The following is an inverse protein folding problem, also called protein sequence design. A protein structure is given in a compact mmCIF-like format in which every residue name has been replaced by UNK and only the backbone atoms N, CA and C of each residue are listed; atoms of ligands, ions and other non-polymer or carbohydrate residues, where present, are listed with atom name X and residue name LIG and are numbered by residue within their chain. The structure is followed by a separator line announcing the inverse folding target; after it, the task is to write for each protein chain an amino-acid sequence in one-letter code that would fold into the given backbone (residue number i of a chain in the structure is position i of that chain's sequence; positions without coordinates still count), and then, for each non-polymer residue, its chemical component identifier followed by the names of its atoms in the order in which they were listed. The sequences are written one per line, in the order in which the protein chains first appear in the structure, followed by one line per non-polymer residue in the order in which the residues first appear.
data_IF_622587151297
#
_entry.id   IF_622587151297
#
_cell.length_a   1.000
_cell.length_b   1.000
_cell.length_c   1.000
_cell.angle_alpha   90.00
_cell.angle_beta   90.00
_cell.angle_gamma   90.00
#
_symmetry.space_group_name_H-M   'P 1'
#
loop_
_entity.id
_entity.type
_entity.pdbx_description
1 polymer ?
#
# COMPACT_ATOMS: atom_id res chain seq x y z
N UNK A 1 -2.69 -38.38 0.46
CA UNK A 1 -2.68 -37.00 0.02
C UNK A 1 -2.53 -36.33 0.14
N UNK A 2 -1.76 -35.36 -0.87
CA UNK A 2 -1.20 -34.32 -0.16
C UNK A 2 -2.00 -33.27 0.10
N UNK A 3 -1.98 -31.92 0.84
CA UNK A 3 -3.33 -30.85 0.70
C UNK A 3 -2.32 -30.08 -0.29
N UNK A 4 -3.11 -29.33 -0.76
CA UNK A 4 -2.59 -28.55 -2.18
C UNK A 4 -2.83 -26.71 -1.47
N UNK A 5 -1.66 -26.66 -2.09
CA UNK A 5 -2.20 -24.63 -1.33
C UNK A 5 -1.25 -23.93 -2.84
N UNK A 6 -2.24 -22.85 -2.81
CA UNK A 6 -1.98 -22.19 -3.88
C UNK A 6 -1.60 -20.68 -3.35
N UNK A 7 -0.66 -19.77 -4.07
CA UNK A 7 0.05 -18.67 -3.23
C UNK A 7 -0.54 -17.67 -4.65
N UNK A 8 -1.80 -16.91 -4.42
CA UNK A 8 -2.40 -15.68 -5.43
C UNK A 8 -1.85 -14.41 -5.69
N UNK A 9 -2.11 -13.91 -6.93
CA UNK A 9 -1.05 -12.66 -7.17
C UNK A 9 0.47 -12.47 -6.86
N UNK A 10 1.13 -13.82 -7.38
CA UNK A 10 2.56 -13.60 -7.51
C UNK A 10 3.19 -13.34 -8.82
N UNK A 11 2.90 -11.80 -9.40
CA UNK A 11 3.24 -10.87 -10.12
C UNK A 11 4.59 -10.96 -10.63
N UNK A 12 5.39 -11.72 -9.90
CA UNK A 12 6.90 -11.32 -9.84
C UNK A 12 7.61 -12.54 -9.85
N UNK A 13 6.56 -13.45 -9.64
CA UNK A 13 7.30 -15.04 -9.23
C UNK A 13 8.27 -15.54 -8.50
N UNK A 14 8.51 -14.97 -7.83
CA UNK A 14 9.27 -14.90 -6.68
C UNK A 14 8.54 -15.95 -5.62
N UNK A 15 7.34 -16.45 -5.13
CA UNK A 15 7.08 -16.40 -4.15
C UNK A 15 7.91 -18.08 -3.38
N UNK A 16 8.34 -19.03 -4.91
CA UNK A 16 9.01 -20.34 -4.48
C UNK A 16 10.34 -20.05 -3.81
N UNK A 17 10.62 -18.80 -4.31
CA UNK A 17 12.16 -18.71 -4.39
C UNK A 17 12.30 -17.81 -2.89
N UNK A 18 11.09 -17.10 -2.70
CA UNK A 18 11.73 -16.14 -1.31
C UNK A 18 11.67 -17.23 0.08
N UNK A 19 11.07 -18.45 0.53
CA UNK A 19 11.24 -19.11 1.44
C UNK A 19 11.92 -20.85 1.29
N UNK A 20 12.14 -21.34 2.33
CA UNK A 20 12.00 -22.68 2.13
C UNK A 20 10.77 -23.92 1.48
N UNK A 21 10.89 -24.16 1.01
CA UNK A 21 8.98 -24.78 0.56
C UNK A 21 9.00 -26.23 0.83
N UNK A 22 10.40 -26.25 0.72
CA UNK A 22 10.61 -28.02 1.26
C UNK A 22 10.30 -28.60 2.26
N UNK A 23 10.29 -28.11 3.42
CA UNK A 23 9.91 -28.14 4.76
C UNK A 23 8.91 -29.05 4.47
N UNK A 24 7.78 -28.90 3.72
CA UNK A 24 6.11 -28.62 3.43
C UNK A 24 6.07 -29.78 2.50
N UNK A 25 7.25 -30.32 1.76
CA UNK A 25 7.02 -31.56 0.58
C UNK A 25 6.37 -32.20 0.65
N UNK A 26 6.64 -33.16 1.71
CA UNK A 26 6.23 -34.61 2.10
C UNK A 26 4.35 -34.26 2.20
N UNK A 27 3.87 -33.08 3.29
CA UNK A 27 2.73 -32.65 3.09
C UNK A 27 1.68 -31.95 2.65
N UNK A 28 2.13 -31.12 1.50
CA UNK A 28 1.45 -29.94 0.97
C UNK A 28 2.14 -30.26 -0.15
N UNK A 29 1.70 -29.90 -1.47
CA UNK A 29 1.47 -29.39 -2.53
C UNK A 29 1.76 -27.93 -3.04
N UNK A 30 2.55 -27.19 -3.16
CA UNK A 30 2.43 -25.78 -3.28
C UNK A 30 2.62 -25.68 -4.84
N UNK A 31 1.72 -24.53 -5.50
CA UNK A 31 1.48 -23.81 -6.54
C UNK A 31 1.93 -22.08 -6.10
N UNK A 32 2.19 -21.20 -7.29
CA UNK A 32 2.20 -19.69 -7.41
C UNK A 32 0.97 -19.98 -8.60
N UNK A 33 0.26 -18.99 -8.24
CA UNK A 33 -0.35 -18.03 -9.64
C UNK A 33 -0.17 -16.78 -9.40
N UNK A 34 0.21 -16.41 -10.78
CA UNK A 34 0.78 -14.90 -11.39
C UNK A 34 -0.18 -14.30 -11.79
N UNK A 35 -1.58 -14.84 -12.42
CA UNK A 35 -2.39 -14.02 -12.64
C UNK A 35 -3.30 -13.54 -11.85
N UNK A 36 -4.26 -12.25 -12.34
CA UNK A 36 -4.95 -11.86 -11.37
C UNK A 36 -6.52 -12.21 -11.72
N UNK A 37 -7.48 -12.45 -10.88
CA UNK A 37 -8.38 -12.59 -11.19
C UNK A 37 -9.51 -11.68 -11.10
N UNK A 38 -10.29 -11.02 -12.19
CA UNK A 38 -11.32 -10.05 -11.38
C UNK A 38 -12.78 -11.16 -11.81
N UNK A 39 -13.04 -12.06 -12.01
CA UNK A 39 -13.96 -12.82 -11.75
C UNK A 39 -14.18 -13.61 -10.82
N UNK A 40 -15.17 -13.25 -9.78
CA UNK A 40 -14.85 -14.58 -8.49
C UNK A 40 -15.35 -15.84 -9.02
N UNK A 41 -16.37 -15.99 -10.06
CA UNK A 41 -16.20 -17.24 -10.36
C UNK A 41 -15.35 -18.21 -11.29
N UNK A 42 -14.86 -17.58 -12.21
CA UNK A 42 -13.24 -17.54 -12.83
C UNK A 42 -12.88 -18.33 -11.40
N UNK A 43 -12.40 -17.42 -10.48
CA UNK A 43 -11.36 -17.49 -9.42
C UNK A 43 -11.75 -18.75 -8.60
N UNK A 44 -13.18 -19.36 -8.36
CA UNK A 44 -13.78 -19.71 -7.38
C UNK A 44 -13.29 -21.15 -8.12
N UNK A 45 -13.36 -21.24 -9.38
CA UNK A 45 -12.81 -23.10 -10.32
C UNK A 45 -11.96 -23.34 -10.10
N UNK A 46 -10.65 -22.39 -10.33
CA UNK A 46 -9.26 -22.30 -9.65
C UNK A 46 -8.95 -23.09 -8.09
N UNK A 47 -9.42 -22.58 -7.67
CA UNK A 47 -9.32 -22.84 -6.38
C UNK A 47 -9.94 -23.78 -5.48
N UNK A 48 -10.89 -24.17 -5.76
CA UNK A 48 -12.16 -25.09 -5.15
C UNK A 48 -11.51 -26.38 -4.39
N UNK A 49 -10.27 -26.47 -5.29
CA UNK A 49 -9.71 -27.78 -4.50
C UNK A 49 -8.52 -27.40 -3.67
N UNK A 50 -8.46 -26.37 -3.60
CA UNK A 50 -7.07 -25.82 -2.44
C UNK A 50 -7.69 -26.04 -0.86
N UNK A 51 -6.48 -26.66 -0.38
CA UNK A 51 -6.78 -26.82 1.50
C UNK A 51 -6.04 -25.92 1.93
N UNK A 52 -5.52 -24.93 1.35
CA UNK A 52 -4.49 -23.51 1.88
C UNK A 52 -4.45 -22.72 0.82
N UNK A 53 -4.81 -21.50 1.05
CA UNK A 53 -4.50 -20.39 0.44
C UNK A 53 -3.53 -19.52 0.80
N UNK A 54 -2.36 -19.00 0.00
CA UNK A 54 -2.04 -17.63 0.68
C UNK A 54 -1.96 -16.33 -0.26
N UNK A 55 -2.63 -15.38 0.47
CA UNK A 55 -2.96 -14.17 -0.38
C UNK A 55 -1.98 -13.05 -0.05
N UNK A 56 -2.14 -12.24 -0.83
CA UNK A 56 -0.77 -11.14 -1.33
C UNK A 56 -1.61 -9.27 -0.58
N UNK A 57 -1.47 -9.38 0.37
CA UNK A 57 -2.65 -7.92 1.19
C UNK A 57 -3.90 -7.92 0.79
N UNK A 58 -4.28 -6.88 0.19
CA UNK A 58 -6.10 -6.85 -0.13
C UNK A 58 -6.10 -6.98 -1.60
N UNK A 59 -4.90 -7.33 -2.41
CA UNK A 59 -4.99 -7.89 -3.86
C UNK A 59 -6.30 -8.72 -3.91
N UNK A 60 -6.47 -10.18 -3.49
CA UNK A 60 -7.55 -10.77 -3.81
C UNK A 60 -8.63 -10.59 -2.71
N UNK A 61 -10.13 -10.12 -2.68
CA UNK A 61 -11.21 -10.33 -1.91
C UNK A 61 -11.26 -11.91 -1.38
N UNK A 62 -11.35 -11.80 0.16
CA UNK A 62 -12.24 -12.74 0.14
C UNK A 62 -13.30 -12.73 0.98
N UNK A 63 -14.06 -12.65 0.13
CA UNK A 63 -15.72 -12.72 0.68
C UNK A 63 -16.31 -13.47 1.39
N UNK A 64 -17.74 -13.41 1.40
CA UNK A 64 -18.28 -14.68 1.99
C UNK A 64 -18.44 -15.23 1.02
N UNK A 65 -18.90 -14.69 -0.08
CA UNK A 65 -19.17 -15.08 -1.55
C UNK A 65 -18.26 -16.54 -1.97
N UNK A 66 -16.92 -15.67 -2.26
CA UNK A 66 -16.10 -16.78 -2.40
C UNK A 66 -15.59 -17.71 -1.93
N UNK A 67 -15.79 -17.45 -0.10
CA UNK A 67 -15.20 -18.63 1.04
C UNK A 67 -16.47 -19.61 0.81
N UNK A 68 -17.59 -18.89 0.75
CA UNK A 68 -18.59 -20.41 0.48
C UNK A 68 -18.50 -21.36 -1.27
N UNK A 69 -17.77 -20.76 -1.86
CA UNK A 69 -17.67 -21.67 -3.25
C UNK A 69 -16.37 -22.28 -3.00
N UNK A 70 -15.47 -21.96 -1.68
CA UNK A 70 -14.00 -23.11 -1.59
C UNK A 70 -14.76 -24.24 -0.86
N UNK A 71 -15.39 -25.56 -0.76
CA UNK A 71 -15.46 -26.09 0.35
C UNK A 71 -14.22 -27.12 0.82
N UNK A 72 -13.17 -27.31 0.07
CA UNK A 72 -11.65 -27.69 0.80
C UNK A 72 -10.81 -26.82 1.46
N UNK A 73 -11.47 -25.53 1.47
CA UNK A 73 -10.98 -24.53 2.89
C UNK A 73 -10.38 -24.52 4.05
N UNK A 74 -9.43 -24.53 4.38
CA UNK A 74 -9.22 -25.19 5.73
C UNK A 74 -7.90 -23.95 6.27
N UNK A 75 -6.80 -23.23 5.62
CA UNK A 75 -6.14 -22.23 5.87
C UNK A 75 -6.54 -21.49 4.96
N UNK A 76 -6.54 -20.19 5.29
CA UNK A 76 -6.04 -18.68 4.51
C UNK A 76 -4.81 -17.63 5.49
N UNK A 77 -3.83 -17.87 4.67
CA UNK A 77 -2.77 -17.03 4.65
C UNK A 77 -2.51 -15.25 4.20
N UNK A 78 -2.65 -14.52 5.05
CA UNK A 78 -2.51 -12.66 4.26
C UNK A 78 -1.06 -12.52 4.68
N UNK A 79 -0.47 -11.88 3.72
CA UNK A 79 0.97 -11.00 4.05
C UNK A 79 0.18 -10.10 4.67
N UNK A 80 0.89 -9.66 6.21
CA UNK A 80 0.74 -8.90 6.93
C UNK A 80 -0.47 -9.13 8.15
N UNK A 81 -0.47 -8.57 9.47
CA UNK A 81 -1.36 -8.68 10.55
C UNK A 81 -2.71 -7.92 10.29
N UNK A 82 -2.82 -7.57 9.26
CA UNK A 82 -4.42 -6.75 9.06
C UNK A 82 -4.37 -7.04 7.48
N UNK A 83 -6.12 -7.73 7.07
CA UNK A 83 -6.10 -7.77 6.12
C UNK A 83 -7.89 -7.11 6.07
N UNK A 84 -8.33 -5.86 5.52
CA UNK A 84 -9.76 -5.55 5.57
C UNK A 84 -10.48 -6.21 4.25
N UNK A 85 -9.95 -7.15 3.44
CA UNK A 85 -10.39 -7.46 2.35
C UNK A 85 -11.14 -9.19 2.69
N UNK A 86 -10.73 -9.61 3.79
CA UNK A 86 -11.38 -11.12 4.63
C UNK A 86 -12.51 -10.62 5.58
N UNK A 87 -13.38 -11.44 4.80
CA UNK A 87 -14.74 -11.94 5.56
C UNK A 87 -14.43 -12.83 6.82
N UNK A 88 -13.70 -12.10 7.78
CA UNK A 88 -13.31 -13.16 8.81
C UNK A 88 -14.56 -13.98 9.66
N UNK A 89 -15.48 -13.67 9.97
CA UNK A 89 -16.79 -14.22 10.18
C UNK A 89 -17.32 -15.01 9.28
N UNK A 90 -17.53 -14.75 8.05
CA UNK A 90 -17.42 -15.76 7.27
C UNK A 90 -16.69 -17.36 6.94
N UNK A 91 -15.41 -16.81 7.13
CA UNK A 91 -14.01 -17.38 7.57
C UNK A 91 -14.31 -18.56 8.58
N UNK A 92 -14.48 -17.89 9.79
CA UNK A 92 -14.53 -18.88 11.09
C UNK A 92 -16.50 -19.39 10.80
N UNK A 93 -17.02 -19.19 10.35
CA UNK A 93 -18.04 -19.99 10.62
C UNK A 93 -18.18 -21.43 9.33
N UNK A 94 -17.23 -21.09 8.57
CA UNK A 94 -17.20 -22.53 7.42
C UNK A 94 -15.53 -23.10 8.07
N UNK A 95 -15.22 -22.95 9.82
CA UNK A 95 -13.98 -23.54 10.07
C UNK A 95 -12.76 -23.27 9.34
N UNK A 96 -12.62 -21.92 8.72
CA UNK A 96 -11.19 -21.52 8.50
C UNK A 96 -10.53 -21.03 9.39
N UNK A 97 -9.27 -21.44 9.54
CA UNK A 97 -8.52 -20.80 10.01
C UNK A 97 -7.93 -19.81 9.01
N UNK A 98 -7.73 -18.41 9.88
CA UNK A 98 -7.26 -16.98 9.40
C UNK A 98 -5.91 -16.73 9.95
N UNK A 99 -4.61 -16.64 9.23
CA UNK A 99 -3.32 -16.66 9.73
C UNK A 99 -2.75 -15.41 8.75
N UNK A 100 -1.79 -14.25 9.65
CA UNK A 100 -1.17 -13.23 8.94
C UNK A 100 0.73 -12.95 9.37
N UNK A 101 0.85 -12.76 8.49
CA UNK A 101 2.78 -12.18 8.49
C UNK A 101 3.07 -10.99 9.31
N UNK A 102 4.44 -10.78 9.59
CA UNK A 102 4.72 -9.42 9.85
C UNK A 102 4.99 -9.10 8.62
N UNK A 103 4.75 -7.47 8.92
CA UNK A 103 5.08 -6.28 7.49
C UNK A 103 6.17 -5.74 7.93
N UNK A 104 7.11 -5.43 7.19
CA UNK A 104 8.24 -4.16 7.44
C UNK A 104 7.55 -2.93 6.80
N UNK A 105 7.84 -1.57 7.88
CA UNK A 105 7.42 0.10 7.41
C UNK A 105 8.29 0.51 6.52
N UNK A 106 9.71 -0.01 6.38
CA UNK A 106 10.88 0.80 5.68
C UNK A 106 10.35 0.57 3.80
N UNK A 107 10.01 -0.40 3.72
CA UNK A 107 9.40 -0.40 1.83
C UNK A 107 8.73 0.72 1.68
N UNK A 108 7.15 0.80 2.54
CA UNK A 108 6.09 2.05 2.38
C UNK A 108 7.04 3.18 2.65
N UNK A 109 8.13 3.20 3.33
CA UNK A 109 8.71 4.77 3.60
C UNK A 109 9.58 5.12 2.29
N UNK A 110 10.23 3.98 1.88
CA UNK A 110 11.17 4.39 1.05
C UNK A 110 10.86 4.56 -0.34
N UNK A 111 9.67 4.00 -1.06
CA UNK A 111 8.87 4.38 -1.85
C UNK A 111 7.95 6.04 -1.55
N UNK A 112 7.47 5.90 -0.71
CA UNK A 112 7.33 7.25 -0.10
C UNK A 112 7.90 8.58 -0.87
N UNK A 113 9.40 8.11 0.05
CA UNK A 113 10.40 9.39 -0.72
C UNK A 113 11.20 9.29 -2.17
N UNK A 114 10.80 7.78 -2.58
CA UNK A 114 11.11 7.72 -3.87
C UNK A 114 9.70 8.51 -4.81
N UNK A 115 8.47 8.55 -4.64
CA UNK A 115 7.52 9.23 -5.60
C UNK A 115 8.00 10.73 -5.19
N UNK A 116 8.23 11.12 -4.07
CA UNK A 116 8.38 12.36 -3.32
C UNK A 116 9.37 12.69 -4.64
N UNK A 117 10.60 12.03 -4.34
CA UNK A 117 11.75 13.09 -4.96
C UNK A 117 11.96 12.83 -6.45
N UNK A 118 11.26 11.44 -7.17
CA UNK A 118 10.42 11.47 -8.43
C UNK A 118 9.71 13.25 -8.71
N UNK A 119 8.85 13.24 -7.81
CA UNK A 119 7.95 14.51 -8.20
C UNK A 119 8.93 15.82 -8.54
N UNK A 120 9.48 15.70 -7.01
CA UNK A 120 10.35 17.48 -7.02
C UNK A 120 12.08 17.03 -7.87
N UNK A 121 11.91 16.22 -8.66
CA UNK A 121 13.13 16.33 -9.79
C UNK A 121 13.00 15.31 -10.68
N UNK A 122 11.79 15.92 -11.06
CA UNK A 122 11.04 14.89 -12.06
C UNK A 122 11.88 14.14 -12.43
N UNK A 123 11.94 13.53 -12.36
CA UNK A 123 13.03 12.15 -12.72
C UNK A 123 12.57 11.39 -14.18
N UNK A 124 11.23 10.95 -13.26
CA UNK A 124 10.82 9.76 -15.00
C UNK A 124 10.69 10.99 -16.07
N UNK A 125 10.17 11.94 -16.13
CA UNK A 125 9.85 12.80 -17.57
C UNK A 125 11.23 12.84 -18.23
N UNK A 126 12.49 13.51 -16.92
CA UNK A 126 13.85 14.02 -17.96
C UNK A 126 14.70 12.22 -18.42
N UNK A 127 14.30 11.50 -17.32
CA UNK A 127 14.58 10.01 -18.21
C UNK A 127 13.94 9.19 -19.05
N UNK A 128 12.68 9.49 -19.18
CA UNK A 128 11.79 9.64 -20.42
C UNK A 128 12.63 10.45 -21.61
N UNK A 129 12.27 11.53 -21.44
CA UNK A 129 13.00 12.64 -22.55
C UNK A 129 14.25 12.14 -22.88
N UNK A 130 15.21 12.13 -21.99
CA UNK A 130 16.86 11.79 -22.35
C UNK A 130 16.36 10.41 -23.00
N UNK A 131 15.40 9.24 -22.92
CA UNK A 131 16.05 8.24 -23.96
C UNK A 131 15.12 8.03 -25.32
N UNK A 132 14.22 9.26 -25.51
CA UNK A 132 13.65 9.55 -26.33
C UNK A 132 13.87 10.81 -27.05
N UNK A 133 15.50 11.16 -27.51
CA UNK A 133 15.93 12.38 -27.59
C UNK A 133 15.38 13.47 -27.90
N UNK A 134 14.51 13.88 -26.45
CA UNK A 134 14.11 15.14 -26.14
C UNK A 134 15.06 16.26 -25.68
N UNK A 135 14.60 17.26 -25.47
CA UNK A 135 15.39 18.47 -24.51
C UNK A 135 16.36 17.57 -23.72
N UNK A 136 17.31 18.23 -24.01
CA UNK A 136 18.54 18.16 -22.84
C UNK A 136 18.04 18.26 -21.26
N UNK A 137 17.44 19.43 -20.93
CA UNK A 137 17.27 19.49 -19.68
C UNK A 137 15.45 19.96 -19.90
N UNK A 138 14.78 19.66 -19.39
CA UNK A 138 13.35 19.95 -19.59
C UNK A 138 12.71 20.90 -18.54
N UNK A 139 12.82 20.57 -17.32
CA UNK A 139 12.24 21.06 -15.85
C UNK A 139 13.44 21.53 -14.88
N UNK A 140 12.78 22.71 -13.96
CA UNK A 140 13.55 23.05 -13.09
C UNK A 140 12.94 22.30 -11.32
N UNK A 141 13.74 21.39 -11.26
CA UNK A 141 13.35 20.92 -9.86
C UNK A 141 13.21 21.58 -9.07
N UNK A 142 12.80 20.63 -7.81
CA UNK A 142 12.69 21.79 -6.50
C UNK A 142 13.46 21.16 -5.39
N UNK A 143 14.14 22.15 -4.38
CA UNK A 143 15.26 21.39 -3.81
C UNK A 143 14.40 21.51 -2.13
N UNK A 144 14.42 20.45 -1.82
CA UNK A 144 13.52 19.88 -0.31
C UNK A 144 13.87 21.11 0.63
N UNK A 145 15.21 21.33 0.65
CA UNK A 145 16.14 22.05 2.16
C UNK A 145 15.22 23.42 2.08
N UNK A 146 15.02 23.53 3.55
CA UNK A 146 13.88 24.68 4.07
C UNK A 146 12.22 24.61 3.60
N UNK A 147 11.96 23.45 2.66
CA UNK A 147 10.39 23.52 2.73
C UNK A 147 9.67 22.54 3.29
N UNK A 148 8.41 22.57 3.59
CA UNK A 148 7.89 22.26 4.54
C UNK A 148 7.44 20.93 3.97
N UNK A 149 7.42 19.54 4.26
CA UNK A 149 6.44 18.30 5.07
C UNK A 149 5.34 18.43 5.71
N UNK A 150 4.27 18.20 4.96
CA UNK A 150 2.72 18.20 5.91
C UNK A 150 2.67 16.43 6.29
N UNK A 151 2.30 15.83 7.26
CA UNK A 151 2.15 14.26 7.48
C UNK A 151 1.44 14.69 7.79
N UNK A 152 -0.04 13.95 7.31
CA UNK A 152 -1.13 13.58 7.83
C UNK A 152 -1.37 12.44 8.13
N UNK A 153 -1.04 12.03 9.56
CA UNK A 153 -0.60 11.09 10.70
C UNK A 153 0.83 10.76 10.56
N UNK A 154 1.39 10.53 12.01
CA UNK A 154 2.54 10.16 12.79
C UNK A 154 2.67 9.42 13.40
N UNK A 155 2.30 7.75 12.79
CA UNK A 155 2.38 6.96 13.55
C UNK A 155 4.14 6.48 12.67
N UNK A 156 3.99 5.27 12.73
CA UNK A 156 5.56 4.36 12.38
C UNK A 156 5.72 4.70 11.25
N UNK A 157 5.23 4.97 10.01
CA UNK A 157 5.48 5.01 8.85
C UNK A 157 5.91 6.57 8.99
N UNK A 158 4.75 7.22 9.38
CA UNK A 158 5.10 9.07 9.46
C UNK A 158 5.73 9.46 10.38
N UNK A 159 6.12 8.80 11.51
CA UNK A 159 7.50 9.07 12.04
C UNK A 159 8.77 9.07 11.59
N UNK A 160 9.21 7.88 10.46
CA UNK A 160 10.24 7.72 9.81
C UNK A 160 10.55 8.82 8.78
N UNK A 161 9.31 8.96 7.78
CA UNK A 161 9.22 9.76 6.93
C UNK A 161 9.65 11.50 7.62
N UNK A 162 9.36 11.71 8.94
CA UNK A 162 9.67 12.93 10.06
C UNK A 162 11.52 12.79 9.77
N UNK A 163 11.76 11.59 10.09
CA UNK A 163 13.20 11.76 10.35
C UNK A 163 14.21 11.38 9.29
N UNK A 164 13.89 11.49 7.65
CA UNK A 164 14.10 11.72 6.36
C UNK A 164 14.20 12.96 6.19
N UNK A 165 13.14 13.57 6.69
CA UNK A 165 12.74 14.74 6.04
C UNK A 165 13.90 15.69 6.95
N UNK A 166 13.93 15.95 8.48
CA UNK A 166 15.01 16.88 9.12
C UNK A 166 16.21 16.48 8.57
N UNK A 167 16.86 15.28 8.04
CA UNK A 167 17.83 14.68 7.11
C UNK A 167 18.05 15.65 5.64
N UNK A 168 17.32 16.38 5.08
CA UNK A 168 17.17 16.69 4.06
C UNK A 168 16.79 18.38 4.12
N UNK A 169 17.12 18.92 5.44
CA UNK A 169 16.74 20.08 6.05
C UNK A 169 15.19 20.39 5.97
N UNK A 170 14.36 19.77 5.72
CA UNK A 170 12.89 20.58 5.49
C UNK A 170 12.31 20.37 7.57
N UNK A 171 11.46 21.25 6.95
CA UNK A 171 10.40 21.41 8.02
C UNK A 171 9.59 20.55 7.96
N UNK A 172 9.32 19.92 9.08
CA UNK A 172 7.87 18.85 9.49
C UNK A 172 6.80 19.69 9.77
N UNK A 173 5.72 19.53 9.70
CA UNK A 173 4.19 19.48 9.95
C UNK A 173 3.53 18.27 10.08
N UNK A 174 3.21 17.89 11.71
CA UNK A 174 2.20 16.73 11.46
C UNK A 174 0.96 16.85 11.87
N UNK A 175 0.32 16.47 11.24
CA UNK A 175 -1.86 16.16 12.02
C UNK A 175 -2.33 14.95 12.22
N UNK A 176 -2.95 14.62 12.70
CA UNK A 176 -4.09 13.57 13.16
C UNK A 176 -4.89 14.21 14.05
N UNK A 177 -6.62 13.13 14.16
CA UNK A 177 -7.37 14.02 15.32
C UNK A 177 -6.86 13.75 16.47
N UNK A 178 -6.46 12.67 17.10
CA UNK A 178 -5.88 12.85 18.22
C UNK A 178 -4.51 13.06 18.80
N UNK A 179 -3.16 13.78 17.76
CA UNK A 179 -2.13 13.81 18.03
C UNK A 179 -1.97 14.84 18.82
N UNK A 180 -1.01 15.24 19.57
CA UNK A 180 -0.75 15.94 20.77
C UNK A 180 0.65 16.63 20.09
N UNK A 181 1.21 17.98 20.91
CA UNK A 181 2.35 18.50 20.22
C UNK A 181 3.72 17.83 20.57
N UNK A 182 3.10 17.26 22.03
CA UNK A 182 4.30 16.33 22.88
C UNK A 182 4.82 15.40 22.32
N UNK A 183 3.50 14.42 21.27
CA UNK A 183 4.01 13.49 20.49
C UNK A 183 4.93 13.81 19.32
N UNK A 184 4.14 15.03 18.67
CA UNK A 184 4.72 15.47 17.51
C UNK A 184 6.29 15.35 17.50
N UNK A 185 6.42 16.29 18.92
CA UNK A 185 8.12 16.70 19.30
C UNK A 185 8.82 15.62 19.24
N UNK A 186 8.64 14.40 19.91
CA UNK A 186 9.25 13.41 19.93
C UNK A 186 9.56 12.92 18.36
N UNK A 187 8.82 12.80 17.55
CA UNK A 187 9.55 12.38 16.21
C UNK A 187 9.77 14.12 15.19
N UNK A 188 9.95 14.99 15.93
CA UNK A 188 11.01 16.14 15.27
C UNK A 188 9.91 16.96 14.04
N UNK A 189 8.66 16.47 14.95
CA UNK A 189 7.57 17.48 13.84
C UNK A 189 6.92 18.78 14.91
N UNK A 190 6.18 19.04 14.63
CA UNK A 190 5.39 20.43 15.07
C UNK A 190 3.87 20.27 14.76
N UNK A 191 3.46 20.26 15.53
CA UNK A 191 2.10 19.86 15.72
C UNK A 191 0.84 20.77 14.29
N UNK A 192 0.59 21.29 13.60
CA UNK A 192 -0.45 21.93 12.64
C UNK A 192 -1.91 22.22 13.64
N UNK A 193 -1.95 23.51 13.78
CA UNK A 193 -2.90 24.01 14.34
C UNK A 193 -4.20 23.30 14.04
N UNK A 194 -4.31 23.23 13.09
CA UNK A 194 -5.72 22.49 11.93
C UNK A 194 -5.13 21.51 10.66
N UNK A 195 -5.95 20.17 10.21
CA UNK A 195 -6.27 19.87 9.48
C UNK A 195 -5.68 20.71 7.72
N UNK A 196 -6.76 21.27 8.00
CA UNK A 196 -6.81 22.29 7.01
C UNK A 196 -5.03 23.48 7.05
N UNK A 197 -4.73 23.75 8.29
CA UNK A 197 -3.46 24.42 8.22
C UNK A 197 -2.08 23.49 8.03
N UNK A 198 -2.46 22.39 7.67
CA UNK A 198 -1.42 21.15 7.55
C UNK A 198 -0.92 21.08 5.93
N UNK A 199 -2.19 20.84 5.10
CA UNK A 199 -2.35 21.78 3.94
C UNK A 199 -2.15 22.72 3.18
N UNK A 200 -2.48 24.04 4.22
CA UNK A 200 -1.99 25.51 3.77
C UNK A 200 -0.27 25.57 3.72
N UNK A 201 0.33 25.10 4.76
CA UNK A 201 1.42 25.58 4.94
C UNK A 201 2.86 24.79 4.23
N UNK A 202 2.23 23.69 3.88
CA UNK A 202 3.48 22.15 3.76
C UNK A 202 3.66 22.94 1.73
N UNK A 203 4.72 21.83 1.47
CA UNK A 203 5.26 22.34 -0.07
C UNK A 203 4.60 20.56 -0.22
N UNK A 204 4.89 19.79 0.02
CA UNK A 204 4.51 18.49 0.34
C UNK A 204 3.76 17.67 1.03
N UNK A 205 2.49 17.17 0.50
CA UNK A 205 1.51 16.68 1.87
C UNK A 205 2.00 15.37 1.82
N UNK A 206 2.26 14.47 2.68
CA UNK A 206 2.21 12.81 2.70
C UNK A 206 1.44 12.33 3.72
N UNK A 207 0.70 11.34 3.30
CA UNK A 207 -0.78 10.51 3.63
C UNK A 207 -0.01 9.40 4.48
N UNK A 208 -0.47 9.17 6.18
CA UNK A 208 0.13 7.96 6.30
C UNK A 208 -0.81 7.79 7.95
N UNK A 209 -2.11 7.26 6.96
CA UNK A 209 -3.79 7.03 8.08
C UNK A 209 -3.74 5.77 7.60
N UNK A 210 -3.79 4.77 8.86
CA UNK A 210 -4.95 3.89 8.43
C UNK A 210 -6.38 4.36 8.04
N UNK A 211 -6.98 3.40 6.38
CA UNK A 211 -8.36 3.67 6.23
C UNK A 211 -8.76 3.05 7.43
N UNK A 212 -9.91 3.45 7.67
CA UNK A 212 -11.21 3.71 8.23
C UNK A 212 -12.45 4.45 8.31
N UNK A 213 -13.71 4.29 9.23
CA UNK A 213 -14.89 4.97 8.81
C UNK A 213 -13.90 6.58 9.08
N UNK A 214 -13.27 7.24 9.90
CA UNK A 214 -12.93 7.93 9.99
C UNK A 214 -11.92 9.14 9.45
N UNK A 215 -11.34 7.82 8.44
CA UNK A 215 -10.09 8.52 8.06
C UNK A 215 -10.78 8.72 5.91
N UNK A 216 -12.20 7.62 6.03
CA UNK A 216 -12.50 7.57 4.65
C UNK A 216 -12.75 9.09 4.11
N UNK A 217 -12.37 9.60 3.12
CA UNK A 217 -12.60 11.27 2.37
C UNK A 217 -12.37 12.07 3.29
N UNK A 218 -11.42 11.92 4.26
CA UNK A 218 -10.49 13.21 5.23
C UNK A 218 -10.19 13.98 4.29
N UNK A 219 -9.49 13.78 3.28
CA UNK A 219 -9.14 14.28 2.35
C UNK A 219 -10.01 14.98 1.04
N UNK A 220 -10.71 16.07 1.44
CA UNK A 220 -11.70 16.23 0.35
C UNK A 220 -11.05 18.01 -0.34
N UNK A 221 -12.12 18.41 -1.31
CA UNK A 221 -12.34 19.49 -1.70
C UNK A 221 -11.47 20.37 -1.05
N UNK A 222 -11.92 20.79 0.24
CA UNK A 222 -11.52 21.89 1.18
C UNK A 222 -9.64 21.90 1.14
N UNK A 223 -9.59 20.75 1.58
CA UNK A 223 -8.34 20.43 2.35
C UNK A 223 -7.12 20.44 0.61
N UNK A 224 -7.88 19.98 -0.68
CA UNK A 224 -7.18 19.90 -1.78
C UNK A 224 -6.89 21.35 -1.92
N UNK A 225 -7.85 22.29 -1.97
CA UNK A 225 -7.99 23.24 -2.21
C UNK A 225 -7.16 24.31 -1.72
N UNK A 226 -6.78 24.04 -0.27
CA UNK A 226 -6.05 24.68 0.35
C UNK A 226 -4.70 24.57 -0.01
N UNK A 227 -4.42 23.72 -0.50
CA UNK A 227 -2.75 23.48 -1.05
C UNK A 227 -2.12 24.36 -1.67
N UNK A 228 -0.92 24.83 -1.79
CA UNK A 228 -0.56 26.06 -2.60
C UNK A 228 -0.06 25.38 -3.41
N UNK A 229 -0.72 26.33 -4.90
CA UNK A 229 -0.28 26.11 -6.27
C UNK A 229 1.29 24.52 -6.72
N UNK A 230 2.45 25.60 -5.91
CA UNK A 230 3.23 24.54 -5.96
C UNK A 230 3.47 23.21 -5.06
N UNK A 231 2.51 22.77 -4.40
CA UNK A 231 2.72 21.75 -3.67
C UNK A 231 2.03 20.71 -4.40
N UNK A 232 2.58 19.67 -3.63
CA UNK A 232 2.43 18.11 -4.23
C UNK A 232 1.94 17.20 -2.99
N UNK A 233 1.00 16.46 -3.40
CA UNK A 233 0.18 14.95 -2.48
C UNK A 233 0.98 13.81 -2.78
N UNK A 234 1.01 13.29 -1.83
CA UNK A 234 1.95 11.81 -2.00
C UNK A 234 0.58 10.87 -1.13
N UNK A 235 0.13 9.97 -1.36
CA UNK A 235 -0.38 8.79 -1.18
C UNK A 235 -0.07 7.37 -1.42
N UNK A 236 0.41 7.00 -0.28
CA UNK A 236 0.91 5.45 -0.47
C UNK A 236 0.64 4.68 0.73
N UNK A 237 -0.76 5.17 1.44
CA UNK A 237 -1.75 4.63 2.12
C UNK A 237 -2.92 3.73 1.32
N UNK A 238 -3.78 4.83 1.71
CA UNK A 238 -5.27 4.20 1.30
C UNK A 238 -5.76 4.91 -0.18
N UNK A 239 -6.11 4.87 -1.14
CA UNK A 239 -7.45 5.28 -2.37
C UNK A 239 -7.97 6.18 -1.48
N UNK A 240 -9.14 5.96 -0.72
CA UNK A 240 -10.71 6.52 -0.42
C UNK A 240 -10.36 7.32 1.10
N UNK A 241 -9.35 7.53 1.26
CA UNK A 241 -8.61 8.83 2.05
C UNK A 241 -8.80 9.70 1.74
N UNK A 242 -8.74 9.92 0.24
CA UNK A 242 -8.69 10.91 -0.56
C UNK A 242 -10.02 11.22 -1.48
N UNK A 243 -10.56 11.88 -1.51
CA UNK A 243 -11.84 12.21 -2.60
C UNK A 243 -11.38 12.31 -3.85
N UNK A 244 -11.30 10.94 -4.51
CA UNK A 244 -11.12 10.71 -5.93
C UNK A 244 -11.35 11.93 -7.27
N UNK A 245 -12.99 12.65 -6.75
CA UNK A 245 -13.11 13.16 -7.84
C UNK A 245 -12.53 14.81 -7.59
N UNK A 246 -12.60 15.11 -6.29
CA UNK A 246 -12.08 16.57 -5.86
C UNK A 246 -10.14 16.62 -6.41
N UNK A 247 -9.57 15.56 -6.23
CA UNK A 247 -7.94 14.67 -6.33
C UNK A 247 -7.70 15.23 -7.80
N UNK A 248 -8.97 14.47 -8.85
CA UNK A 248 -8.98 14.71 -10.24
C UNK A 248 -8.93 16.25 -10.92
N UNK A 249 -9.85 16.88 -10.09
CA UNK A 249 -10.54 18.25 -10.39
C UNK A 249 -9.12 19.19 -10.37
N UNK A 250 -8.54 19.19 -8.95
CA UNK A 250 -7.32 19.94 -8.76
C UNK A 250 -5.98 19.27 -9.79
N UNK A 251 -6.22 18.41 -10.07
CA UNK A 251 -4.58 18.26 -10.67
C UNK A 251 -5.01 18.37 -12.43
N UNK A 252 -6.28 18.21 -12.72
CA UNK A 252 -6.66 18.56 -14.67
C UNK A 252 -6.88 20.45 -13.85
N UNK A 253 -7.13 20.91 -13.09
CA UNK A 253 -7.11 22.05 -13.52
C UNK A 253 -5.48 23.14 -12.92
N UNK A 254 -4.58 22.17 -12.55
CA UNK A 254 -3.11 22.42 -12.15
C UNK A 254 -3.33 23.61 -10.44
N UNK A 255 -3.91 23.38 -10.15
CA UNK A 255 -4.60 23.46 -9.12
C UNK A 255 -3.34 23.66 -7.94
N UNK A 256 -2.99 22.30 -7.74
CA UNK A 256 -1.53 21.95 -7.31
C UNK A 256 -0.12 21.56 -8.14
N UNK A 257 0.75 21.22 -7.78
CA UNK A 257 1.78 21.03 -9.11
C UNK A 257 1.56 19.61 -9.27
N UNK A 258 0.98 18.58 -8.88
CA UNK A 258 0.76 17.35 -8.98
C UNK A 258 0.61 16.17 -7.79
N UNK A 259 0.74 15.12 -8.05
CA UNK A 259 0.63 14.17 -6.90
C UNK A 259 1.22 12.73 -7.46
N UNK A 260 2.18 11.90 -5.98
CA UNK A 260 2.50 10.50 -6.26
C UNK A 260 1.17 9.63 -5.44
N UNK A 261 1.51 8.62 -6.48
CA UNK A 261 -0.20 7.90 -6.18
C UNK A 261 0.47 6.58 -6.21
N UNK A 262 0.07 5.53 -5.64
CA UNK A 262 0.31 4.08 -5.02
C UNK A 262 -0.49 3.08 -5.15
N UNK A 263 -1.55 3.62 -4.79
CA UNK A 263 -2.92 3.10 -4.30
C UNK A 263 -4.36 3.92 -4.90
N UNK A 264 -4.94 2.98 -5.37
CA UNK A 264 -6.61 3.26 -6.17
C UNK A 264 -7.54 2.35 -5.91
N UNK A 265 -8.70 3.30 -5.97
CA UNK A 265 -10.30 2.69 -5.67
C UNK A 265 -9.91 1.18 -6.29
N UNK A 266 -10.04 1.39 -7.53
CA UNK A 266 -10.11 0.15 -8.12
C UNK A 266 -8.52 -0.33 -8.61
N UNK A 267 -8.23 -1.75 -8.05
CA UNK A 267 -6.68 -2.07 -8.41
C UNK A 267 -7.17 -3.51 -8.60
N UNK A 268 -6.21 -3.87 -10.28
CA UNK A 268 -5.48 -3.01 -10.74
C UNK A 268 -5.79 -1.64 -11.63
N UNK A 269 -5.53 -0.94 -11.73
CA UNK A 269 -5.61 0.30 -12.09
C UNK A 269 -6.27 0.44 -13.54
N UNK A 270 -7.31 0.70 -13.95
CA UNK A 270 -7.61 0.30 -15.45
C UNK A 270 -7.00 1.19 -16.20
N UNK A 271 -7.13 0.53 -17.92
CA UNK A 271 -5.74 1.28 -18.39
C UNK A 271 -6.37 2.33 -18.95
N UNK A 272 -7.64 2.75 -19.34
CA UNK A 272 -8.56 3.86 -19.48
C UNK A 272 -8.29 5.29 -17.99
N UNK A 273 -8.05 4.91 -17.17
CA UNK A 273 -8.00 5.45 -16.31
C UNK A 273 -7.27 6.91 -16.32
N UNK A 274 -7.71 8.07 -16.15
CA UNK A 274 -7.46 9.46 -15.48
C UNK A 274 -6.06 9.25 -15.05
N UNK A 275 -5.75 8.70 -14.00
CA UNK A 275 -4.22 9.06 -13.32
C UNK A 275 -3.01 8.47 -14.27
N UNK A 276 -3.56 7.53 -15.44
CA UNK A 276 -2.54 6.90 -16.34
C UNK A 276 -2.21 8.22 -17.09
N UNK A 277 -3.22 9.20 -17.34
CA UNK A 277 -2.85 10.46 -18.41
C UNK A 277 -2.56 11.68 -17.96
N UNK A 278 -2.84 11.76 -16.62
CA UNK A 278 -2.29 12.80 -15.65
C UNK A 278 -0.61 13.09 -16.27
N UNK A 279 0.15 14.17 -16.70
CA UNK A 279 1.11 14.22 -16.85
C UNK A 279 1.87 14.64 -15.13
N UNK A 280 1.08 15.18 -14.57
CA UNK A 280 1.44 15.96 -13.29
C UNK A 280 1.54 14.73 -12.17
N UNK A 281 0.91 13.41 -12.83
CA UNK A 281 0.81 12.33 -11.61
C UNK A 281 1.63 11.35 -12.09
N UNK A 282 2.81 11.05 -11.03
CA UNK A 282 3.48 9.83 -10.80
C UNK A 282 2.75 8.75 -9.91
N UNK A 283 2.40 7.89 -11.00
CA UNK A 283 1.85 6.83 -10.14
C UNK A 283 2.51 5.50 -10.32
N UNK A 284 2.26 4.38 -9.12
CA UNK A 284 2.82 3.24 -9.24
C UNK A 284 1.96 2.30 -8.88
N UNK A 285 1.85 0.89 -9.31
CA UNK A 285 1.10 0.07 -9.48
C UNK A 285 0.85 -1.05 -7.85
N UNK A 286 0.73 -0.35 -7.03
CA UNK A 286 0.40 -0.70 -5.34
C UNK A 286 2.07 -1.76 -5.13
N UNK A 287 3.08 -1.07 -5.05
CA UNK A 287 4.22 -1.54 -4.80
C UNK A 287 5.09 -1.26 -3.74
N UNK A 288 4.21 -0.38 -2.63
CA UNK A 288 4.88 -0.25 -1.08
C UNK A 288 5.45 -0.92 -0.46
N UNK A 289 4.91 -2.03 -0.44
CA UNK A 289 5.09 -3.26 0.16
C UNK A 289 6.08 -4.36 -0.32
N UNK A 290 6.43 -4.13 -2.02
CA UNK A 290 6.79 -5.17 -2.48
C UNK A 290 8.61 -4.72 -2.90
N UNK A 291 8.48 -5.52 -1.54
CA UNK A 291 10.57 -5.07 -1.65
C UNK A 291 10.74 -7.13 -1.22
N UNK A 292 12.32 -6.71 -1.38
CA UNK A 292 12.92 -8.32 -1.01
C UNK A 292 12.63 -9.12 0.59
N UNK A 293 12.96 -8.01 1.35
CA UNK A 293 12.76 -8.41 3.07
C UNK A 293 11.34 -8.31 3.37
N UNK A 294 10.14 -7.86 3.00
CA UNK A 294 8.88 -8.19 3.30
C UNK A 294 8.92 -9.39 2.75
N UNK A 295 9.00 -9.79 1.48
CA UNK A 295 8.17 -11.19 0.38
C UNK A 295 9.00 -12.45 1.51
N UNK A 296 10.41 -12.04 1.72
CA UNK A 296 10.99 -13.08 2.50
C UNK A 296 10.13 -13.31 4.09
N UNK A 297 10.05 -12.13 4.35
CA UNK A 297 9.37 -12.25 5.75
C UNK A 297 7.75 -13.34 5.03
N UNK A 298 7.22 -12.46 4.43
CA UNK A 298 5.93 -13.42 4.32
C UNK A 298 5.61 -14.59 4.17
N UNK A 299 6.55 -14.79 2.75
CA UNK A 299 6.39 -16.62 2.52
C UNK A 299 7.26 -17.55 3.46
N UNK A 300 8.25 -16.66 4.19
CA UNK A 300 8.78 -17.30 5.32
C UNK A 300 8.10 -18.02 6.40
N UNK A 301 7.04 -17.00 6.95
CA UNK A 301 6.06 -16.61 7.93
C UNK A 301 5.16 -17.72 7.43
N UNK A 302 4.58 -17.71 6.26
CA UNK A 302 3.40 -18.46 5.65
C UNK A 302 4.08 -19.82 5.70
N UNK A 303 4.82 -20.39 5.46
CA UNK A 303 5.70 -21.61 5.38
C UNK A 303 5.03 -22.41 7.08
N UNK A 304 6.12 -21.48 8.40
CA UNK A 304 6.03 -21.54 9.35
C UNK A 304 4.42 -21.63 9.74
N UNK A 305 3.46 -20.77 9.54
CA UNK A 305 2.20 -21.19 9.74
C UNK A 305 1.16 -22.36 8.93
N UNK A 306 1.96 -22.67 8.26
CA UNK A 306 1.11 -24.06 7.46
C UNK A 306 1.44 -25.08 8.13
N UNK A 307 2.83 -24.87 8.96
CA UNK A 307 4.06 -26.06 9.66
C UNK A 307 3.10 -26.56 11.20
N UNK A 308 2.73 -25.10 11.37
CA UNK A 308 2.23 -24.92 12.71
C UNK A 308 0.57 -25.07 12.27
N UNK A 309 -0.34 -25.10 11.41
CA UNK A 309 -1.12 -25.25 11.06
C UNK A 309 -1.58 -27.18 10.92
N UNK A 310 -0.68 -27.79 10.35
CA UNK A 310 -0.56 -29.53 10.24
C UNK A 310 -0.73 -29.83 11.66
N UNK A 311 0.49 -29.39 12.72
CA UNK A 311 1.18 -29.69 13.69
C UNK A 311 -0.33 -29.50 14.38
N UNK A 312 -1.47 -28.84 13.97
CA UNK A 312 -2.56 -28.70 15.31
C UNK A 312 -2.31 -27.30 16.10
N UNK A 313 -1.47 -26.75 15.61
CA UNK A 313 -1.53 -25.45 16.61
C UNK A 313 -0.93 -24.28 16.00
N UNK A 314 -2.10 -23.38 15.12
CA UNK A 314 -1.90 -22.77 14.32
C UNK A 314 -1.54 -21.65 15.29
N UNK A 315 -0.32 -20.73 14.55
CA UNK A 315 0.19 -19.30 15.14
C UNK A 315 -0.47 -18.49 14.16
N UNK A 316 0.05 -16.90 14.60
CA UNK A 316 -0.17 -16.18 14.04
C UNK A 316 -1.95 -15.74 13.13
N UNK A 317 -2.76 -15.84 14.45
CA UNK A 317 -4.50 -16.51 13.86
C UNK A 317 -5.22 -14.62 14.02
N UNK A 318 -5.81 -14.53 12.94
CA UNK A 318 -6.71 -13.55 12.97
C UNK A 318 -8.13 -13.77 13.33
N UNK A 319 -8.82 -13.29 14.11
CA UNK A 319 -10.36 -13.23 14.21
C UNK A 319 -10.36 -14.03 15.58
#
# INVERSE_FOLDING_TARGET
MKLKCAILDDYQQVALKMADWSALADRVEVSAISAHFTDETELAVHLQECDILVIMRERTPMTASLLARLPQLKLLITSGMRNAAIDLAAAAERGVVVCGTRSGSAAPMELTWALLLGLAKHIVPESVGLKNNGPWQRDLGVTLQGKTLGLLGLGKIGGQMARVAQAFGMRVLAWSQNLTAERAAQEGALLAPSKRALFEQSDFVSIHLVLSDRSRGLVGRDELAAMKPTAYLINTSRAAIVDRAALVDVLQQRKIAGAGLDVFETEPLPADDVFRQLPNVLATPHVGYVADDNYRAYFTEAVEDIAAFLAGQPIRRLG
#
